data_IF_865382526841
#
_entry.id   IF_865382526841
#
_cell.length_a   1.000
_cell.length_b   1.000
_cell.length_c   1.000
_cell.angle_alpha   90.00
_cell.angle_beta   90.00
_cell.angle_gamma   90.00
#
_symmetry.space_group_name_H-M   'P 1'
#
loop_
_entity.id
_entity.type
_entity.pdbx_description
1 polymer ?
#
# COMPACT_ATOMS: atom_id res chain seq x y z
N UNK A 1 8.40 -6.40 -1.45
CA UNK A 1 7.67 -4.96 -1.31
C UNK A 1 6.97 -4.29 0.52
N UNK A 2 7.29 -2.97 0.40
CA UNK A 2 6.21 -2.39 1.54
C UNK A 2 4.93 -2.10 1.13
N UNK A 3 4.52 -3.10 0.13
CA UNK A 3 2.78 -2.78 0.21
C UNK A 3 2.39 -1.56 -0.74
N UNK A 4 3.41 -0.54 -0.42
CA UNK A 4 2.82 0.72 -1.22
C UNK A 4 3.17 1.14 -2.49
N UNK A 5 2.77 1.10 -3.28
CA UNK A 5 2.52 1.42 -4.59
C UNK A 5 1.85 2.72 -5.60
N UNK A 6 3.11 3.69 -6.06
CA UNK A 6 2.40 4.58 -7.09
C UNK A 6 2.39 4.32 -8.26
N UNK A 7 1.39 4.58 -9.11
CA UNK A 7 1.38 4.26 -10.32
C UNK A 7 0.80 5.58 -11.08
N UNK A 8 1.35 5.44 -12.30
CA UNK A 8 0.80 6.35 -13.76
C UNK A 8 -0.30 5.40 -14.04
N UNK A 9 -1.01 6.59 -14.39
CA UNK A 9 -2.41 6.26 -15.23
C UNK A 9 -2.50 4.98 -16.14
N UNK A 10 -1.33 5.31 -17.25
CA UNK A 10 -0.10 4.03 -18.12
C UNK A 10 -0.28 2.43 -17.54
N UNK A 11 -0.35 2.51 -16.72
CA UNK A 11 -0.14 1.35 -16.00
C UNK A 11 -1.42 0.25 -16.11
N UNK A 12 -3.11 0.57 -16.29
CA UNK A 12 -3.77 -0.35 -16.70
C UNK A 12 -3.85 -0.71 -17.90
N UNK A 13 -3.03 -0.28 -19.29
CA UNK A 13 -2.15 -0.68 -20.52
C UNK A 13 -1.56 -2.17 -19.84
N UNK A 14 -0.81 -2.55 -18.88
CA UNK A 14 -0.51 -3.74 -18.45
C UNK A 14 -1.10 -4.82 -18.11
N UNK A 15 -2.26 -4.49 -17.73
CA UNK A 15 -3.09 -5.58 -16.67
C UNK A 15 -3.62 -6.29 -17.76
N UNK A 16 -4.02 -7.70 -17.67
CA UNK A 16 -5.22 -8.50 -18.06
C UNK A 16 -6.53 -8.36 -18.62
N UNK A 17 -6.77 -8.61 -19.41
CA UNK A 17 -8.41 -7.97 -19.88
C UNK A 17 -8.90 -8.76 -18.89
N UNK A 18 -9.40 -9.57 -17.91
CA UNK A 18 -9.57 -10.63 -17.60
C UNK A 18 -9.42 -11.30 -16.33
N UNK A 19 -9.77 -11.48 -15.33
CA UNK A 19 -9.31 -13.36 -14.77
C UNK A 19 -8.68 -11.99 -13.46
N UNK A 20 -8.19 -12.92 -12.34
CA UNK A 20 -7.54 -12.48 -11.21
C UNK A 20 -5.62 -12.63 -11.67
N UNK A 21 -5.40 -11.55 -10.84
CA UNK A 21 -3.88 -11.57 -10.80
C UNK A 21 -2.99 -10.52 -10.00
N UNK A 22 -1.52 -11.34 -9.56
CA UNK A 22 -1.00 -10.75 -8.28
C UNK A 22 0.26 -9.29 -9.35
N UNK A 23 -0.11 -8.32 -8.48
CA UNK A 23 0.65 -7.33 -8.68
C UNK A 23 2.22 -7.68 -8.89
N UNK A 24 2.56 -8.52 -7.81
CA UNK A 24 4.00 -8.61 -7.64
C UNK A 24 4.38 -9.53 -8.63
N UNK A 25 3.83 -10.46 -9.07
CA UNK A 25 3.81 -11.38 -9.99
C UNK A 25 3.67 -11.02 -10.94
N UNK A 26 2.70 -10.66 -11.64
CA UNK A 26 2.64 -10.47 -13.40
C UNK A 26 2.32 -8.82 -13.64
N UNK A 27 2.62 -7.80 -13.02
CA UNK A 27 2.73 -6.63 -13.35
C UNK A 27 4.02 -6.12 -13.07
N UNK A 28 4.88 -6.58 -12.02
CA UNK A 28 6.01 -6.38 -11.58
C UNK A 28 6.84 -6.82 -12.52
N UNK A 29 6.88 -8.01 -12.58
CA UNK A 29 7.38 -8.52 -13.53
C UNK A 29 7.55 -8.39 -15.38
N UNK A 30 6.15 -7.44 -15.54
CA UNK A 30 6.23 -6.98 -16.63
C UNK A 30 6.78 -5.80 -16.99
N UNK A 31 6.82 -4.82 -15.49
CA UNK A 31 7.17 -3.56 -15.78
C UNK A 31 8.86 -3.36 -15.48
N UNK A 32 9.43 -4.56 -14.92
CA UNK A 32 10.26 -4.69 -14.68
C UNK A 32 11.29 -4.96 -16.20
N UNK A 33 10.96 -5.66 -17.22
CA UNK A 33 11.04 -6.20 -18.10
C UNK A 33 11.09 -5.03 -19.17
N UNK A 34 10.05 -4.09 -18.80
CA UNK A 34 10.32 -3.07 -19.63
C UNK A 34 10.61 -1.70 -19.42
N UNK A 35 11.96 -2.22 -18.28
CA UNK A 35 12.82 -0.72 -17.17
C UNK A 35 11.55 0.29 -17.34
N UNK A 36 9.90 0.12 -16.66
CA UNK A 36 9.45 0.88 -16.65
C UNK A 36 9.16 0.71 -14.54
N UNK A 37 9.70 0.05 -14.02
CA UNK A 37 9.79 -0.07 -12.36
C UNK A 37 11.13 0.50 -11.94
N UNK A 38 10.52 1.36 -11.30
CA UNK A 38 11.41 2.29 -9.99
C UNK A 38 11.31 2.04 -8.58
N UNK A 39 12.08 1.79 -7.38
CA UNK A 39 12.48 1.88 -6.75
C UNK A 39 11.95 2.83 -5.45
N UNK A 40 11.11 3.28 -4.57
CA UNK A 40 11.21 4.06 -3.64
C UNK A 40 12.20 3.05 -2.14
N UNK A 41 13.35 3.96 -1.79
CA UNK A 41 13.52 3.57 -0.40
C UNK A 41 13.11 4.22 0.80
N UNK A 42 12.27 3.35 1.86
CA UNK A 42 11.95 4.27 3.23
C UNK A 42 12.55 4.33 4.12
N UNK A 43 13.27 5.25 4.53
CA UNK A 43 14.04 4.41 5.72
C UNK A 43 13.36 4.94 7.31
N UNK A 44 12.11 5.54 7.26
CA UNK A 44 10.94 5.23 8.74
C UNK A 44 10.49 4.16 9.15
N UNK A 45 9.56 3.95 10.01
CA UNK A 45 9.10 2.50 10.65
C UNK A 45 8.36 2.39 10.00
N UNK A 46 8.14 1.18 9.47
CA UNK A 46 6.99 0.28 8.85
C UNK A 46 7.10 -0.78 9.60
N UNK A 47 5.40 -1.74 9.71
CA UNK A 47 5.19 -2.96 9.98
C UNK A 47 4.32 -3.59 9.54
N UNK A 48 4.68 -4.90 9.21
CA UNK A 48 3.50 -5.61 9.10
C UNK A 48 2.36 -6.26 9.76
N UNK A 49 1.54 -6.49 9.56
CA UNK A 49 0.33 -7.12 10.71
C UNK A 49 -0.55 -8.08 9.59
N UNK A 50 0.33 -9.44 9.98
CA UNK A 50 -0.45 -10.22 9.29
C UNK A 50 -0.87 -11.63 10.43
N UNK A 51 -0.30 -11.52 11.89
CA UNK A 51 -1.02 -12.15 12.77
C UNK A 51 -1.73 -11.38 13.88
N UNK A 52 -2.69 -11.37 14.75
CA UNK A 52 -3.08 -11.18 15.98
C UNK A 52 -2.22 -10.64 17.07
N UNK A 53 -1.18 -11.61 16.97
CA UNK A 53 -0.16 -10.93 18.26
C UNK A 53 1.01 -10.34 17.51
N UNK A 54 0.93 -10.07 15.89
CA UNK A 54 1.85 -8.77 15.46
C UNK A 54 1.23 -7.40 16.09
N UNK A 55 -0.67 -7.69 15.59
CA UNK A 55 -1.63 -6.29 16.00
C UNK A 55 -1.52 -6.11 17.32
N UNK A 56 -1.01 -6.63 18.50
CA UNK A 56 -1.16 -6.81 19.68
C UNK A 56 0.69 -5.93 20.14
N UNK A 57 1.40 -6.70 19.52
CA UNK A 57 2.74 -6.07 19.56
C UNK A 57 2.81 -4.40 19.05
N UNK A 58 1.97 -4.17 17.85
CA UNK A 58 1.95 -2.77 17.40
C UNK A 58 0.73 -2.13 18.06
N UNK A 59 0.18 -2.14 18.83
CA UNK A 59 -0.82 -1.54 19.56
C UNK A 59 0.07 -1.47 21.06
N UNK A 60 0.58 -2.36 21.65
CA UNK A 60 1.86 -2.29 22.96
C UNK A 60 2.79 -1.19 22.51
N UNK A 61 3.36 -0.94 21.07
CA UNK A 61 4.19 -0.18 20.96
C UNK A 61 4.33 1.37 19.86
N UNK A 62 2.75 1.18 19.90
CA UNK A 62 2.20 2.53 19.50
C UNK A 62 2.17 3.65 20.06
N UNK A 63 2.23 3.91 21.85
CA UNK A 63 2.78 5.02 22.63
C UNK A 63 4.45 5.07 22.42
N UNK A 64 5.32 4.06 22.11
CA UNK A 64 6.48 4.12 22.08
C UNK A 64 6.96 5.31 20.68
N UNK A 65 6.35 4.63 19.23
CA UNK A 65 6.49 5.30 18.34
C UNK A 65 6.07 6.60 18.42
N UNK A 66 5.42 7.63 19.07
CA UNK A 66 5.09 8.68 19.12
C UNK A 66 3.36 9.01 18.79
N UNK A 67 2.59 7.61 18.53
CA UNK A 67 1.34 7.16 17.76
C UNK A 67 0.18 7.85 18.93
N UNK A 68 -0.37 9.46 18.79
CA UNK A 68 -1.54 8.93 19.64
C UNK A 68 -2.49 8.18 19.74
N UNK A 69 -2.75 7.94 21.17
CA UNK A 69 -3.68 6.52 21.32
C UNK A 69 -5.29 6.51 20.90
N UNK A 70 -5.72 8.33 20.62
CA UNK A 70 -6.56 8.68 19.57
C UNK A 70 -6.32 9.25 18.18
N UNK A 71 -5.95 8.49 17.03
CA UNK A 71 -6.24 9.08 15.50
C UNK A 71 -7.96 9.46 15.68
N UNK A 72 -7.89 10.77 15.51
CA UNK A 72 -9.36 11.57 15.77
C UNK A 72 -9.57 11.29 14.38
N UNK A 73 -10.60 10.62 13.81
CA UNK A 73 -11.38 10.18 13.14
C UNK A 73 -11.14 11.60 11.81
N UNK A 74 -10.15 11.71 11.22
CA UNK A 74 -10.68 12.80 10.08
C UNK A 74 -11.59 12.17 9.18
N UNK A 75 -12.56 12.76 9.00
CA UNK A 75 -13.61 12.02 7.94
C UNK A 75 -13.08 12.58 6.70
N UNK A 76 -12.33 12.12 5.77
CA UNK A 76 -12.51 12.94 4.62
C UNK A 76 -13.81 13.23 4.15
N UNK A 77 -14.12 14.36 3.27
CA UNK A 77 -15.00 14.80 2.66
C UNK A 77 -15.28 13.21 1.61
N UNK A 78 -16.17 12.33 1.77
CA UNK A 78 -16.78 11.54 0.83
C UNK A 78 -17.12 13.02 -0.85
N UNK A 79 -16.28 12.66 -1.62
CA UNK A 79 -17.04 13.30 -2.80
C UNK A 79 -18.13 12.40 -3.77
N UNK A 80 -19.12 12.91 -3.64
CA UNK A 80 -20.52 12.36 -4.12
C UNK A 80 -20.33 13.26 -5.50
N UNK A 81 -20.27 12.22 -6.83
CA UNK A 81 -19.94 12.38 -8.02
C UNK A 81 -21.34 12.18 -8.25
N UNK A 82 -22.91 13.08 -8.49
CA UNK A 82 -23.97 12.90 -8.90
C UNK A 82 -23.92 12.87 -10.37
N UNK A 83 -24.30 11.89 -11.24
CA UNK A 83 -24.50 11.78 -12.65
C UNK A 83 -26.21 12.32 -13.02
#
# INVERSE_FOLDING_TARGET
SGGLFTFKREVFNYLPAQGDFSIEEYLAARLIKKNKLSLFVYDGYYSQIDSEREAEQLRNNAHVLGFPRQAKRRTWPRLVIQG
#
